data_IF_585151510327
#
_entry.id   IF_585151510327
#
_cell.length_a   1.000
_cell.length_b   1.000
_cell.length_c   1.000
_cell.angle_alpha   90.00
_cell.angle_beta   90.00
_cell.angle_gamma   90.00
#
_symmetry.space_group_name_H-M   'P 1'
#
loop_
_entity.id
_entity.type
_entity.pdbx_description
1 polymer ?
#
# COMPACT_ATOMS: atom_id res chain seq x y z
N UNK A 1 18.09 0.91 -33.12
CA UNK A 1 19.23 2.09 -33.24
C UNK A 1 19.05 3.22 -34.54
N UNK A 2 18.48 3.04 -34.97
CA UNK A 2 18.25 4.76 -36.26
C UNK A 2 17.39 5.82 -35.41
N UNK A 3 16.09 5.10 -33.99
CA UNK A 3 15.59 6.39 -33.86
C UNK A 3 16.41 6.72 -31.90
N UNK A 4 17.14 5.08 -31.75
CA UNK A 4 18.63 5.87 -30.97
C UNK A 4 19.23 6.86 -30.75
N UNK A 5 19.94 7.06 -31.63
CA UNK A 5 21.05 8.11 -32.95
C UNK A 5 20.25 8.81 -33.25
N UNK A 6 19.30 9.42 -33.55
CA UNK A 6 18.52 10.11 -33.96
C UNK A 6 17.82 11.25 -32.56
N UNK A 7 17.80 10.54 -30.98
CA UNK A 7 17.33 11.13 -29.67
C UNK A 7 18.70 11.87 -29.42
N UNK A 8 19.63 10.76 -29.21
CA UNK A 8 21.05 10.61 -28.99
C UNK A 8 21.59 12.20 -29.24
N UNK A 9 21.70 12.30 -30.85
CA UNK A 9 22.10 13.71 -31.48
C UNK A 9 21.36 14.29 -31.31
N UNK A 10 20.32 14.86 -30.60
CA UNK A 10 19.16 15.84 -30.41
C UNK A 10 19.48 16.54 -29.23
N UNK A 11 19.55 15.47 -27.92
CA UNK A 11 20.14 15.72 -26.38
C UNK A 11 20.99 16.51 -26.42
N UNK A 12 22.00 15.95 -27.26
CA UNK A 12 23.27 16.10 -27.09
C UNK A 12 23.85 17.56 -27.94
N UNK A 13 22.89 17.91 -28.42
CA UNK A 13 22.90 19.50 -29.48
C UNK A 13 22.21 20.30 -28.25
N UNK A 14 20.89 19.91 -27.23
CA UNK A 14 20.42 20.63 -26.35
C UNK A 14 21.46 21.02 -24.78
N UNK A 15 22.97 19.59 -24.71
CA UNK A 15 23.86 20.00 -23.66
C UNK A 15 23.37 18.82 -22.91
N UNK A 16 22.35 18.00 -23.18
CA UNK A 16 22.08 16.63 -22.19
C UNK A 16 22.72 15.75 -22.53
N UNK A 17 23.70 15.32 -21.91
CA UNK A 17 24.38 14.09 -21.90
C UNK A 17 23.32 12.47 -21.75
N UNK A 18 23.73 12.11 -23.09
CA UNK A 18 22.57 10.47 -22.88
C UNK A 18 24.19 9.36 -22.69
N UNK A 19 23.53 9.05 -21.40
CA UNK A 19 24.54 7.95 -20.37
C UNK A 19 24.34 6.50 -21.04
N UNK A 20 23.43 5.83 -21.92
CA UNK A 20 23.11 5.18 -22.54
C UNK A 20 21.83 4.78 -23.09
N UNK A 21 21.35 3.59 -23.57
CA UNK A 21 20.05 3.76 -24.04
C UNK A 21 20.13 1.73 -24.16
N UNK A 22 18.91 2.12 -23.90
CA UNK A 22 18.30 0.33 -23.55
C UNK A 22 17.27 0.01 -24.61
N UNK A 23 17.60 -0.78 -25.29
CA UNK A 23 16.40 -1.32 -25.98
C UNK A 23 15.38 -2.32 -25.80
N UNK A 24 14.45 -2.32 -26.65
CA UNK A 24 13.30 -2.73 -26.27
C UNK A 24 13.56 -4.24 -26.81
N UNK A 25 13.41 -5.41 -25.60
CA UNK A 25 13.51 -6.79 -25.30
C UNK A 25 12.68 -7.36 -24.74
N UNK A 26 12.72 -8.41 -25.33
CA UNK A 26 11.65 -9.40 -24.46
C UNK A 26 11.75 -9.92 -23.27
N UNK A 27 13.34 -9.82 -23.21
CA UNK A 27 13.90 -10.28 -21.62
C UNK A 27 13.53 -9.50 -20.15
N UNK A 28 12.89 -8.02 -21.03
CA UNK A 28 12.96 -7.19 -19.96
C UNK A 28 11.25 -6.92 -19.92
N UNK A 29 10.75 -7.56 -20.64
CA UNK A 29 8.90 -7.70 -20.27
C UNK A 29 8.66 -8.37 -19.04
N UNK A 30 7.93 -7.83 -18.25
CA UNK A 30 7.36 -8.09 -16.80
C UNK A 30 5.37 -8.35 -17.51
N UNK A 31 5.11 -9.51 -16.25
CA UNK A 31 3.96 -9.64 -16.38
C UNK A 31 2.98 -8.46 -16.12
N UNK A 32 2.17 -8.14 -16.78
CA UNK A 32 0.98 -7.33 -15.50
C UNK A 32 -0.37 -7.52 -15.25
N UNK A 33 -0.49 -7.11 -14.34
CA UNK A 33 -1.67 -7.42 -13.60
C UNK A 33 -2.66 -6.23 -13.70
N UNK A 34 -3.99 -6.21 -12.96
CA UNK A 34 -4.97 -5.58 -13.19
C UNK A 34 -4.69 -4.13 -12.34
N UNK A 35 -3.53 -3.94 -11.84
CA UNK A 35 -3.17 -2.86 -10.95
C UNK A 35 -1.80 -2.74 -10.97
N UNK A 36 -1.32 -3.22 -11.90
CA UNK A 36 0.38 -2.72 -12.09
C UNK A 36 1.22 -3.99 -12.36
N UNK A 37 1.96 -4.42 -11.71
CA UNK A 37 3.01 -5.50 -12.45
C UNK A 37 2.76 -6.84 -11.53
N UNK A 38 3.08 -7.72 -11.92
CA UNK A 38 2.76 -9.17 -10.97
C UNK A 38 4.00 -9.17 -9.68
N UNK A 39 3.51 -9.10 -8.85
CA UNK A 39 4.33 -8.81 -7.56
C UNK A 39 5.69 -9.94 -7.53
N UNK A 40 6.81 -9.39 -7.30
CA UNK A 40 7.87 -9.97 -7.03
C UNK A 40 8.13 -11.25 -6.14
N UNK A 41 7.28 -11.63 -5.32
CA UNK A 41 6.67 -12.53 -4.95
C UNK A 41 6.32 -13.98 -5.61
N UNK A 42 5.15 -13.69 -6.57
CA UNK A 42 4.79 -14.50 -6.99
C UNK A 42 5.62 -14.99 -8.33
N UNK A 43 6.49 -13.96 -8.69
CA UNK A 43 7.66 -14.64 -9.66
C UNK A 43 8.46 -15.69 -8.98
N UNK A 44 8.24 -17.08 -9.51
CA UNK A 44 9.22 -17.64 -9.17
C UNK A 44 10.99 -17.98 -9.53
N UNK A 45 10.78 -16.92 -10.47
CA UNK A 45 12.31 -16.82 -11.28
C UNK A 45 13.09 -15.34 -11.30
N UNK A 46 12.35 -14.82 -9.96
CA UNK A 46 12.64 -13.39 -10.09
C UNK A 46 14.20 -12.99 -10.06
N UNK A 47 14.91 -13.85 -9.63
CA UNK A 47 16.41 -13.44 -9.35
C UNK A 47 16.78 -13.56 -10.58
N UNK A 48 16.44 -14.49 -11.25
CA UNK A 48 17.03 -14.77 -12.86
C UNK A 48 16.45 -13.40 -13.41
N UNK A 49 15.47 -13.28 -13.09
CA UNK A 49 15.23 -11.59 -14.36
C UNK A 49 16.13 -10.86 -14.11
N UNK A 50 16.33 -10.41 -12.36
CA UNK A 50 16.99 -9.56 -12.18
C UNK A 50 18.29 -9.31 -12.52
N UNK A 51 18.80 -10.44 -12.26
CA UNK A 51 20.39 -10.63 -13.20
C UNK A 51 20.36 -10.52 -14.58
N UNK A 52 19.32 -11.01 -15.05
CA UNK A 52 19.39 -10.66 -16.99
C UNK A 52 19.27 -9.27 -16.94
N UNK A 53 18.56 -8.30 -16.37
CA UNK A 53 18.08 -7.05 -16.55
C UNK A 53 19.52 -6.10 -16.09
N UNK A 54 20.03 -6.89 -15.10
CA UNK A 54 21.44 -6.03 -14.49
C UNK A 54 22.45 -5.98 -15.61
N UNK A 55 22.69 -7.43 -16.39
CA UNK A 55 23.26 -7.53 -17.03
C UNK A 55 22.88 -6.17 -18.35
N UNK A 56 22.02 -6.59 -18.84
CA UNK A 56 21.17 -5.50 -19.94
C UNK A 56 21.59 -4.09 -19.90
N UNK A 57 21.41 -3.69 -18.31
CA UNK A 57 21.56 -2.26 -18.16
C UNK A 57 23.35 -2.00 -18.19
N UNK A 58 23.82 -2.80 -17.49
CA UNK A 58 25.64 -3.02 -17.39
C UNK A 58 26.22 -2.72 -18.61
N UNK A 59 25.58 -3.54 -19.68
CA UNK A 59 26.12 -3.28 -21.24
C UNK A 59 25.35 -2.12 -22.28
N UNK A 60 24.14 -1.90 -21.51
CA UNK A 60 23.71 -0.59 -22.51
C UNK A 60 23.68 0.71 -21.95
N UNK A 61 24.06 0.64 -20.51
CA UNK A 61 24.49 2.17 -19.87
C UNK A 61 26.07 2.39 -19.54
N UNK A 62 26.51 3.65 -19.38
CA UNK A 62 27.86 4.11 -18.59
C UNK A 62 27.42 3.88 -17.53
N UNK A 63 27.50 2.99 -16.55
CA UNK A 63 27.71 2.98 -15.03
C UNK A 63 28.39 3.71 -14.30
N UNK A 64 29.55 4.27 -15.35
CA UNK A 64 30.83 4.59 -14.20
C UNK A 64 30.77 6.35 -14.24
N UNK A 65 29.81 7.11 -15.82
CA UNK A 65 29.19 8.27 -15.47
C UNK A 65 28.29 8.75 -14.58
N UNK A 66 27.12 7.54 -14.44
CA UNK A 66 25.84 7.38 -13.70
C UNK A 66 26.34 7.73 -12.06
N UNK A 67 27.24 7.00 -12.13
CA UNK A 67 27.87 6.69 -10.31
C UNK A 67 29.17 8.18 -10.18
N UNK A 68 29.52 8.51 -10.88
CA UNK A 68 30.34 9.39 -10.71
C UNK A 68 29.45 11.30 -10.62
N UNK A 69 28.65 11.43 -11.31
CA UNK A 69 27.48 12.16 -11.02
C UNK A 69 26.69 11.90 -9.80
N UNK A 70 26.29 11.14 -9.71
CA UNK A 70 25.26 10.79 -8.49
C UNK A 70 26.13 10.79 -7.22
N UNK A 71 27.06 10.63 -6.92
CA UNK A 71 27.94 10.80 -6.34
C UNK A 71 28.82 12.03 -6.31
N UNK A 72 28.99 13.06 -7.25
CA UNK A 72 29.18 14.89 -7.12
C UNK A 72 28.27 15.28 -6.73
N UNK A 73 26.74 15.23 -6.36
CA UNK A 73 25.69 15.62 -5.60
C UNK A 73 25.85 15.84 -3.95
N UNK A 74 26.17 17.03 -3.74
CA UNK A 74 26.29 17.37 -1.77
C UNK A 74 24.68 17.67 -1.74
N UNK A 75 23.87 16.76 -1.68
CA UNK A 75 22.77 16.51 -1.18
C UNK A 75 23.14 17.12 0.18
N UNK A 76 22.16 18.57 1.03
CA UNK A 76 21.92 18.74 2.58
C UNK A 76 21.27 17.85 2.58
N UNK A 77 22.02 17.07 3.82
CA UNK A 77 20.35 15.81 4.77
C UNK A 77 19.95 17.05 5.13
N UNK A 78 18.24 16.33 4.77
CA UNK A 78 16.83 17.21 5.19
C UNK A 78 17.01 16.26 6.61
N UNK A 79 16.48 16.93 7.61
CA UNK A 79 16.33 16.35 8.72
C UNK A 79 14.94 15.14 8.25
N UNK A 80 14.95 14.08 9.00
CA UNK A 80 13.61 13.20 8.28
C UNK A 80 13.03 13.95 9.08
N UNK A 81 11.87 14.22 8.35
CA UNK A 81 10.35 14.57 8.45
C UNK A 81 9.71 13.26 9.73
N UNK A 82 9.68 13.46 10.67
CA UNK A 82 9.20 12.36 11.46
C UNK A 82 7.74 11.89 10.76
N UNK A 83 7.99 10.46 10.26
CA UNK A 83 6.80 9.56 9.89
C UNK A 83 6.01 9.53 10.22
N UNK A 84 4.97 8.56 9.94
CA UNK A 84 3.58 8.47 10.64
C UNK A 84 4.04 7.88 11.88
N UNK A 85 3.34 8.43 12.90
CA UNK A 85 3.22 7.96 14.74
C UNK A 85 3.05 6.71 14.68
N UNK A 86 3.54 5.32 15.04
CA UNK A 86 2.96 4.71 15.67
C UNK A 86 1.68 4.36 16.11
N UNK A 87 0.60 3.50 14.93
CA UNK A 87 -0.59 3.20 15.65
C UNK A 87 -0.59 2.75 17.21
N UNK A 88 0.64 2.24 17.87
CA UNK A 88 0.80 1.40 19.44
C UNK A 88 1.87 0.97 19.30
N UNK A 89 2.39 0.69 20.36
CA UNK A 89 4.17 0.68 21.14
C UNK A 89 4.11 -1.15 20.97
N UNK A 90 3.28 -1.84 20.38
CA UNK A 90 3.39 -3.74 20.51
C UNK A 90 2.51 -3.98 19.28
N UNK A 91 2.95 -3.73 18.13
CA UNK A 91 1.93 -3.64 16.66
C UNK A 91 2.02 -5.14 15.79
N UNK A 92 0.95 -5.97 15.70
CA UNK A 92 0.94 -6.70 14.80
C UNK A 92 0.72 -6.60 13.41
N UNK A 93 1.20 -6.96 12.52
CA UNK A 93 1.30 -6.36 10.61
C UNK A 93 1.03 -7.94 10.33
N UNK A 94 0.05 -7.99 9.84
CA UNK A 94 -0.78 -9.07 8.47
C UNK A 94 0.42 -9.27 7.64
N UNK A 95 1.19 -9.67 7.14
CA UNK A 95 1.73 -9.90 5.86
C UNK A 95 2.03 -11.10 5.26
N UNK A 96 1.10 -11.01 4.14
CA UNK A 96 1.54 -12.47 2.89
C UNK A 96 0.68 -11.81 1.94
N UNK A 97 0.72 -12.80 0.79
CA UNK A 97 0.57 -12.19 -0.50
C UNK A 97 -0.91 -11.52 -0.65
N UNK A 98 -2.23 -12.09 0.28
CA UNK A 98 -3.26 -10.93 0.50
C UNK A 98 -2.82 -9.37 1.03
N UNK A 99 -1.87 -9.12 2.05
CA UNK A 99 -1.30 -7.83 2.61
C UNK A 99 0.17 -7.93 2.48
N UNK A 100 0.33 -7.26 1.59
CA UNK A 100 1.65 -6.90 1.12
C UNK A 100 1.91 -5.50 0.71
N UNK A 101 1.50 -5.10 0.42
CA UNK A 101 1.45 -3.33 0.64
C UNK A 101 2.26 -2.30 1.22
N UNK A 102 3.04 -3.37 2.20
CA UNK A 102 3.82 -2.60 3.58
C UNK A 102 4.79 -1.64 2.91
N UNK A 103 4.78 -0.47 3.31
CA UNK A 103 5.95 0.63 3.25
C UNK A 103 6.80 0.43 4.12
N UNK A 104 8.11 0.25 3.50
CA UNK A 104 9.55 -0.08 4.68
C UNK A 104 9.58 1.44 5.36
N UNK A 105 9.67 2.35 4.48
CA UNK A 105 9.59 3.98 5.81
C UNK A 105 8.89 3.96 6.89
N UNK A 106 7.52 3.81 6.40
CA UNK A 106 6.86 3.73 7.83
C UNK A 106 7.19 2.90 9.00
N UNK A 107 6.88 1.62 8.76
CA UNK A 107 7.59 0.63 9.17
C UNK A 107 8.78 0.95 10.15
N UNK A 108 9.45 1.45 9.52
CA UNK A 108 11.13 2.18 9.55
C UNK A 108 11.21 2.80 11.02
N UNK A 109 10.14 4.07 10.29
CA UNK A 109 9.92 4.94 11.22
C UNK A 109 8.91 4.94 12.71
N UNK A 110 8.17 3.76 12.80
CA UNK A 110 7.72 3.52 13.65
C UNK A 110 8.75 2.43 14.44
N UNK A 111 9.10 1.53 14.70
CA UNK A 111 10.34 0.89 15.46
C UNK A 111 11.55 2.26 15.66
N UNK A 112 11.87 3.16 14.97
CA UNK A 112 12.41 4.05 15.45
C UNK A 112 12.30 5.32 16.49
N UNK A 113 10.44 5.17 16.18
CA UNK A 113 9.84 5.42 17.89
C UNK A 113 9.22 4.68 18.47
N UNK A 114 10.23 3.45 18.92
CA UNK A 114 10.30 2.23 19.92
C UNK A 114 9.02 1.56 19.67
N UNK A 115 8.59 1.19 18.57
CA UNK A 115 7.03 0.02 18.17
C UNK A 115 7.65 -1.39 18.11
N UNK A 116 7.66 -2.11 18.66
CA UNK A 116 7.97 -3.49 18.66
C UNK A 116 6.73 -3.61 17.44
N UNK A 117 7.60 -4.67 16.45
CA UNK A 117 6.26 -4.93 15.60
C UNK A 117 6.66 -6.68 15.59
N UNK A 118 5.65 -7.57 15.26
CA UNK A 118 5.06 -9.05 15.00
C UNK A 118 4.63 -9.05 13.74
N UNK A 119 4.82 -9.50 12.71
CA UNK A 119 3.98 -10.22 11.60
C UNK A 119 3.26 -11.78 11.99
N UNK A 120 2.19 -11.46 11.53
CA UNK A 120 1.27 -12.58 11.09
C UNK A 120 0.86 -12.79 9.74
N UNK A 121 0.66 -13.96 9.27
CA UNK A 121 -0.59 -14.49 8.14
C UNK A 121 -1.61 -14.76 8.02
N UNK A 122 -2.80 -13.57 8.05
CA UNK A 122 -4.11 -14.35 7.27
C UNK A 122 -4.32 -15.50 6.64
N UNK A 123 -3.67 -15.43 5.68
CA UNK A 123 -3.70 -16.42 4.45
C UNK A 123 -3.62 -17.51 5.72
N UNK A 124 -2.71 -18.47 6.43
CA UNK A 124 -2.62 -19.24 6.76
C UNK A 124 -3.11 -19.59 8.46
N UNK A 125 -4.24 -18.66 8.52
CA UNK A 125 -4.91 -18.77 9.65
C UNK A 125 -4.42 -18.04 11.36
N UNK A 126 -3.45 -17.55 10.83
CA UNK A 126 -2.82 -16.75 12.27
C UNK A 126 -3.16 -16.01 12.44
N UNK A 127 -3.20 -15.70 13.84
CA UNK A 127 -3.72 -14.35 14.52
C UNK A 127 -2.67 -13.45 14.73
N UNK A 128 -3.08 -12.32 15.44
CA UNK A 128 -2.14 -11.24 15.91
C UNK A 128 -1.69 -11.80 17.17
N UNK A 129 -0.40 -10.78 17.26
CA UNK A 129 0.45 -11.65 19.02
C UNK A 129 -0.74 -10.63 19.68
N UNK A 130 -0.65 -11.90 21.08
CA UNK A 130 -1.78 -11.78 22.25
C UNK A 130 -1.32 -10.46 22.92
N UNK A 131 -0.53 -9.92 23.34
CA UNK A 131 -0.08 -8.96 23.45
C UNK A 131 0.37 -7.75 22.85
N UNK A 132 -0.49 -7.27 21.54
CA UNK A 132 -0.23 -6.50 20.85
C UNK A 132 -1.47 -5.41 20.88
N UNK A 133 -0.86 -3.84 21.22
CA UNK A 133 -1.67 -2.51 21.50
C UNK A 133 -2.46 -1.94 20.50
N UNK A 134 -1.79 -2.72 19.16
CA UNK A 134 -2.02 -2.01 17.91
C UNK A 134 -2.70 -3.42 16.29
N UNK A 135 -3.55 -3.46 15.56
CA UNK A 135 -3.28 -4.41 14.61
C UNK A 135 -3.37 -3.31 13.62
N UNK A 136 -2.58 -3.56 12.38
CA UNK A 136 -2.66 -3.31 10.94
C UNK A 136 -2.37 -4.26 9.69
N UNK A 137 -3.47 -4.04 9.30
CA UNK A 137 -3.80 -4.96 8.04
C UNK A 137 -3.72 -4.07 6.88
N UNK A 138 -2.34 -4.02 6.50
CA UNK A 138 -2.11 -3.17 5.10
C UNK A 138 -2.84 -3.66 4.09
N UNK A 139 -2.67 -2.32 2.92
CA UNK A 139 -3.22 -3.40 1.64
C UNK A 139 -2.58 -4.20 0.55
N UNK A 140 -3.12 -4.59 -0.16
CA UNK A 140 -2.63 -5.90 -1.04
C UNK A 140 -4.08 -6.36 -1.74
N UNK A 141 -4.08 -7.49 -1.72
CA UNK A 141 -5.32 -8.39 -3.04
C UNK A 141 -6.08 -9.22 -2.16
N UNK A 142 -6.78 -8.82 -1.18
CA UNK A 142 -7.69 -9.81 -0.73
C UNK A 142 -8.65 -10.41 -1.32
N UNK A 143 -9.14 -9.99 -2.55
CA UNK A 143 -9.94 -10.42 -3.44
C UNK A 143 -9.45 -11.65 -4.18
N UNK A 144 -8.41 -11.74 -4.10
CA UNK A 144 -7.66 -13.12 -5.17
C UNK A 144 -7.72 -14.07 -4.12
N UNK A 145 -8.00 -14.06 -2.64
CA UNK A 145 -7.80 -14.88 -1.94
C UNK A 145 -8.90 -14.74 -0.57
N UNK A 146 -10.34 -14.16 -1.35
CA UNK A 146 -11.49 -13.93 -0.53
C UNK A 146 -11.81 -15.22 0.53
N UNK A 147 -12.14 -16.31 -0.25
CA UNK A 147 -12.92 -17.52 0.12
C UNK A 147 -11.99 -18.16 1.33
N UNK A 148 -10.85 -17.76 0.86
CA UNK A 148 -9.77 -18.51 1.88
C UNK A 148 -9.82 -17.26 3.11
N UNK A 149 -9.64 -16.66 3.36
CA UNK A 149 -9.74 -15.59 3.95
C UNK A 149 -11.34 -15.24 4.87
N UNK A 150 -12.19 -15.88 4.12
CA UNK A 150 -13.56 -15.89 5.02
C UNK A 150 -13.53 -17.41 5.85
N UNK A 151 -12.83 -18.39 5.21
CA UNK A 151 -13.01 -19.78 5.98
C UNK A 151 -11.48 -19.34 7.10
N UNK A 152 -10.90 -18.66 7.41
CA UNK A 152 -9.56 -18.40 8.66
C UNK A 152 -10.27 -17.91 9.82
N UNK A 153 -10.98 -18.77 10.54
CA UNK A 153 -11.98 -18.28 11.26
C UNK A 153 -10.77 -18.18 12.47
N UNK A 154 -9.74 -18.33 12.71
CA UNK A 154 -8.58 -18.00 14.13
C UNK A 154 -8.59 -16.63 14.06
N UNK A 155 -8.15 -16.15 12.57
CA UNK A 155 -7.78 -14.52 12.23
C UNK A 155 -8.91 -14.03 12.42
N UNK A 156 -10.04 -14.41 12.15
CA UNK A 156 -11.50 -13.37 11.96
C UNK A 156 -11.94 -13.32 13.32
N UNK A 157 -11.90 -14.23 14.28
CA UNK A 157 -12.17 -14.36 15.72
C UNK A 157 -11.14 -13.63 16.12
N UNK A 158 -9.99 -13.68 16.31
CA UNK A 158 -8.94 -13.10 16.78
C UNK A 158 -8.96 -11.27 16.42
N UNK A 159 -9.52 -11.08 15.94
CA UNK A 159 -9.91 -9.66 14.73
C UNK A 159 -11.12 -8.63 16.08
N UNK A 160 -12.23 -9.72 16.14
CA UNK A 160 -13.40 -9.64 17.10
C UNK A 160 -12.50 -9.71 18.31
N UNK A 161 -12.22 -10.50 18.58
CA UNK A 161 -11.24 -10.20 20.08
C UNK A 161 -11.07 -9.13 20.74
N UNK A 162 -9.77 -9.03 19.89
CA UNK A 162 -8.84 -7.24 19.78
C UNK A 162 -9.96 -5.98 19.91
N UNK A 163 -10.72 -6.17 19.03
CA UNK A 163 -11.62 -5.19 18.44
C UNK A 163 -12.43 -4.56 20.36
N UNK A 164 -12.98 -5.69 21.12
CA UNK A 164 -13.79 -6.27 21.97
C UNK A 164 -12.39 -5.50 23.65
N UNK A 165 -11.52 -6.19 23.13
CA UNK A 165 -10.14 -5.60 24.46
C UNK A 165 -9.86 -4.29 24.03
N UNK A 166 -10.10 -3.13 23.19
CA UNK A 166 -9.97 -2.30 22.83
C UNK A 166 -8.51 -1.85 22.52
N UNK A 167 -8.05 -3.04 21.53
CA UNK A 167 -6.93 -2.92 20.95
C UNK A 167 -7.20 -1.88 19.32
N UNK A 168 -6.03 -0.96 19.19
CA UNK A 168 -7.02 -0.28 17.70
C UNK A 168 -6.41 -1.33 16.67
N UNK A 169 -7.22 -1.15 15.39
CA UNK A 169 -7.50 -2.08 14.45
C UNK A 169 -7.48 -1.07 13.05
N UNK A 170 -6.49 -0.88 12.37
CA UNK A 170 -6.44 0.05 11.36
C UNK A 170 -5.89 -0.70 9.93
N UNK A 171 -7.23 -0.70 8.96
CA UNK A 171 -7.08 -1.18 7.29
C UNK A 171 -7.12 -0.17 6.58
N UNK A 172 -5.99 -0.60 5.82
CA UNK A 172 -5.32 0.22 4.96
C UNK A 172 -5.67 -0.30 3.36
N UNK A 173 -6.60 -0.09 2.43
CA UNK A 173 -7.77 -0.68 1.12
C UNK A 173 -7.78 -1.98 1.20
N UNK A 174 -6.79 -3.20 0.78
CA UNK A 174 -7.20 -4.04 1.03
C UNK A 174 -7.68 -4.79 2.55
N UNK A 175 -6.60 -4.02 3.73
CA UNK A 175 -6.84 -4.45 4.69
C UNK A 175 -8.58 -4.14 5.45
N UNK A 176 -9.06 -2.69 4.77
CA UNK A 176 -10.18 -2.13 4.75
C UNK A 176 -11.03 -2.92 4.49
N UNK A 177 -10.91 -3.76 3.57
CA UNK A 177 -12.02 -4.10 2.67
C UNK A 177 -11.89 -5.63 3.62
N UNK A 178 -11.16 -6.02 3.75
CA UNK A 178 -11.45 -7.07 4.81
C UNK A 178 -11.78 -6.87 6.34
N UNK A 179 -12.06 -6.20 6.66
CA UNK A 179 -12.55 -5.53 8.14
C UNK A 179 -13.54 -5.15 7.69
N UNK A 180 -14.38 -4.65 6.52
CA UNK A 180 -15.81 -4.83 6.14
C UNK A 180 -16.72 -6.01 6.41
N UNK A 181 -17.84 -5.78 6.04
CA UNK A 181 -19.30 -7.03 6.27
C UNK A 181 -18.70 -8.25 4.99
N UNK A 182 -18.69 -7.33 3.92
CA UNK A 182 -18.76 -8.55 2.67
C UNK A 182 -18.04 -7.82 1.77
N UNK A 183 -17.02 -8.63 1.12
CA UNK A 183 -16.30 -8.75 -0.10
C UNK A 183 -17.05 -9.66 -1.25
N UNK A 184 -17.67 -9.18 -2.11
CA UNK A 184 -17.49 -9.70 -3.28
C UNK A 184 -16.11 -9.88 -4.73
N UNK A 185 -15.77 -10.92 -4.69
CA UNK A 185 -15.41 -11.33 -5.69
C UNK A 185 -15.34 -11.11 -7.10
N UNK A 186 -14.46 -11.02 -8.03
CA UNK A 186 -14.47 -11.09 -9.45
C UNK A 186 -15.62 -11.60 -10.28
N UNK A 187 -16.19 -13.01 -9.48
CA UNK A 187 -16.80 -14.09 -10.23
C UNK A 187 -18.19 -13.70 -9.52
N UNK A 188 -18.57 -12.66 -8.96
CA UNK A 188 -19.84 -12.55 -8.08
C UNK A 188 -20.22 -12.91 -6.85
N UNK A 189 -19.28 -14.09 -6.52
CA UNK A 189 -19.40 -14.54 -4.95
C UNK A 189 -19.31 -13.59 -3.93
N UNK A 190 -20.03 -13.66 -3.25
CA UNK A 190 -19.97 -12.89 -1.96
C UNK A 190 -19.26 -13.87 -0.49
N UNK A 191 -18.02 -13.11 -0.21
CA UNK A 191 -17.78 -13.94 1.08
C UNK A 191 -17.98 -12.66 2.09
N UNK A 192 -18.16 -13.86 3.63
CA UNK A 192 -18.37 -12.47 4.84
C UNK A 192 -16.95 -12.49 5.00
N UNK A 193 -16.21 -11.20 5.26
CA UNK A 193 -15.15 -11.12 6.44
C UNK A 193 -15.28 -10.49 7.20
N UNK A 194 -14.72 -9.85 7.90
CA UNK A 194 -14.58 -9.18 9.91
C UNK A 194 -15.61 -8.72 10.07
N UNK A 195 -16.41 -8.01 9.43
CA UNK A 195 -17.75 -7.64 9.73
C UNK A 195 -17.49 -6.34 11.13
N UNK A 196 -16.22 -5.91 11.19
CA UNK A 196 -16.22 -4.51 12.29
C UNK A 196 -16.64 -3.04 11.25
N UNK A 197 -16.35 -2.89 10.22
CA UNK A 197 -16.72 -1.95 10.09
C UNK A 197 -17.92 -2.41 8.97
N UNK A 198 -19.07 -1.31 8.66
CA UNK A 198 -20.41 -2.03 7.98
C UNK A 198 -20.41 -1.55 7.21
N UNK A 199 -19.40 -1.75 6.29
CA UNK A 199 -19.14 -1.60 4.72
C UNK A 199 -19.29 -2.83 3.68
N UNK A 200 -19.71 -3.38 2.37
CA UNK A 200 -19.83 -4.08 1.83
C UNK A 200 -19.03 -3.41 0.61
N UNK A 201 -17.97 -4.59 0.01
CA UNK A 201 -17.51 -4.11 -1.36
C UNK A 201 -17.18 -4.96 -2.53
N UNK A 202 -17.54 -4.57 -4.00
CA UNK A 202 -17.62 -4.96 -4.83
C UNK A 202 -16.52 -5.33 -6.17
N UNK A 203 -15.87 -6.48 -6.47
CA UNK A 203 -14.57 -6.32 -7.99
C UNK A 203 -15.49 -6.99 -8.64
N UNK A 204 -17.06 -7.04 -8.91
CA UNK A 204 -17.55 -7.80 -10.10
C UNK A 204 -17.93 -6.33 -10.83
N UNK A 205 -18.34 -5.13 -10.33
CA UNK A 205 -18.67 -4.03 -11.34
C UNK A 205 -17.02 -3.14 -10.16
N UNK A 206 -16.37 -3.45 -11.11
CA UNK A 206 -14.86 -2.63 -10.66
C UNK A 206 -14.82 -1.72 -11.17
N UNK A 207 -14.44 -0.65 -10.61
CA UNK A 207 -14.35 0.91 -11.11
C UNK A 207 -12.80 1.28 -10.60
N UNK A 208 -12.09 1.90 -11.25
CA UNK A 208 -10.78 2.71 -11.06
C UNK A 208 -10.92 4.08 -10.49
N UNK A 209 -10.22 3.71 -9.00
CA UNK A 209 -10.42 5.04 -8.44
C UNK A 209 -8.76 5.11 -8.37
N UNK A 210 -7.85 6.33 -8.61
CA UNK A 210 -6.58 6.83 -8.68
C UNK A 210 -6.13 8.34 -8.16
N UNK A 211 -5.40 8.83 -7.33
CA UNK A 211 -4.83 9.47 -7.26
C UNK A 211 -4.36 10.07 -6.40
N UNK A 212 -3.61 11.30 -6.18
CA UNK A 212 -3.12 11.63 -4.89
C UNK A 212 -4.20 12.47 -4.05
N UNK A 213 -4.18 12.48 -2.91
CA UNK A 213 -5.23 12.65 -1.99
C UNK A 213 -5.11 13.51 -0.76
N UNK A 214 -5.28 14.36 -0.05
CA UNK A 214 -5.29 15.05 1.23
C UNK A 214 -6.57 14.56 2.00
N UNK A 215 -6.49 13.36 3.17
CA UNK A 215 -6.67 13.27 4.43
C UNK A 215 -7.00 13.97 5.31
N UNK A 216 -8.60 14.69 6.07
CA UNK A 216 -8.51 14.90 6.93
C UNK A 216 -9.37 14.48 7.67
N UNK A 217 -8.70 14.04 9.09
CA UNK A 217 -9.23 12.90 10.17
C UNK A 217 -10.22 13.97 11.04
N UNK A 218 -12.03 12.89 11.14
CA UNK A 218 -12.57 14.00 11.40
C UNK A 218 -13.15 14.14 13.09
N UNK A 219 -12.55 12.56 13.70
CA UNK A 219 -12.38 12.84 15.34
C UNK A 219 -11.23 12.50 15.63
N UNK A 220 -10.41 12.20 16.85
CA UNK A 220 -9.46 11.59 17.73
C UNK A 220 -9.06 10.15 16.81
N UNK A 221 -8.23 9.99 16.11
CA UNK A 221 -7.93 8.03 15.87
C UNK A 221 -6.46 8.14 16.43
N UNK A 222 -6.04 6.70 16.09
CA UNK A 222 -4.66 6.56 16.43
C UNK A 222 -3.62 7.02 15.96
N UNK A 223 -3.79 7.91 15.35
CA UNK A 223 -2.75 9.05 14.18
C UNK A 223 -2.63 10.52 14.47
N UNK A 224 -3.59 10.52 15.56
CA UNK A 224 -3.83 12.19 16.31
C UNK A 224 -5.37 12.38 16.44
N UNK A 225 -5.36 13.64 16.98
CA UNK A 225 -6.69 14.65 16.86
C UNK A 225 -7.31 14.12 15.78
N UNK A 226 -8.97 15.22 16.00
CA UNK A 226 -9.44 15.58 15.02
C UNK A 226 -8.92 16.66 14.29
N UNK A 227 -8.81 16.56 12.73
CA UNK A 227 -8.21 17.71 12.06
C UNK A 227 -6.57 17.56 11.68
N UNK A 228 -6.38 16.50 11.89
CA UNK A 228 -5.11 16.02 11.36
C UNK A 228 -5.34 15.50 9.97
N UNK A 229 -3.93 16.26 9.58
CA UNK A 229 -3.71 16.07 7.88
C UNK A 229 -2.79 15.47 7.10
N UNK A 230 -2.83 14.40 6.24
CA UNK A 230 -2.22 13.28 5.65
C UNK A 230 -1.93 13.90 4.34
N UNK A 231 -1.02 13.66 3.80
CA UNK A 231 -0.61 13.40 2.13
C UNK A 231 -0.71 11.62 2.26
N UNK A 232 -1.80 11.50 0.80
CA UNK A 232 -2.02 10.13 1.09
C UNK A 232 -2.19 9.76 -0.44
N UNK A 233 -2.46 8.49 -0.92
CA UNK A 233 -2.32 7.98 -1.95
C UNK A 233 -3.63 7.23 -2.29
N UNK A 234 -4.90 6.90 -3.28
CA UNK A 234 -5.85 6.13 -3.53
C UNK A 234 -5.34 5.17 -4.44
N UNK A 235 -5.48 3.99 -5.08
CA UNK A 235 -5.50 2.95 -5.93
C UNK A 235 -5.92 1.96 -5.72
N UNK A 236 -7.36 1.60 -6.07
CA UNK A 236 -8.11 0.57 -6.02
C UNK A 236 -9.11 0.31 -7.01
N UNK A 237 -9.29 -1.00 -7.29
CA UNK A 237 -10.51 -1.00 -8.27
C UNK A 237 -12.11 -1.74 -7.62
N UNK A 238 -11.64 -1.72 -6.44
CA UNK A 238 -12.97 -1.53 -5.39
C UNK A 238 -13.72 -1.06 -5.47
N UNK A 239 -15.38 -1.25 -5.92
CA UNK A 239 -16.45 -0.39 -5.39
C UNK A 239 -17.09 -0.39 -4.49
N UNK A 240 -17.56 0.27 -3.59
CA UNK A 240 -18.30 -0.01 -2.81
C UNK A 240 -19.69 0.37 -2.59
N UNK A 241 -20.36 -0.58 -2.11
CA UNK A 241 -21.66 -0.80 -2.53
C UNK A 241 -23.04 -0.09 -1.65
N UNK A 242 -22.41 -0.30 -0.14
CA UNK A 242 -22.98 0.02 1.04
C UNK A 242 -21.37 0.89 2.40
N UNK A 243 -21.87 1.70 2.68
CA UNK A 243 -21.00 2.44 4.07
C UNK A 243 -21.80 3.12 4.97
N UNK A 244 -22.65 2.35 5.62
CA UNK A 244 -23.20 2.93 6.85
C UNK A 244 -22.68 3.65 7.87
N UNK A 245 -20.98 3.02 7.74
CA UNK A 245 -20.42 3.71 9.39
C UNK A 245 -20.07 5.11 9.23
N UNK A 246 -19.70 5.44 10.36
CA UNK A 246 -19.65 6.96 10.65
C UNK A 246 -17.76 6.69 10.05
N UNK A 247 -17.79 7.96 9.19
CA UNK A 247 -16.57 8.24 8.37
C UNK A 247 -15.35 8.70 8.69
N UNK A 248 -14.03 8.27 8.19
CA UNK A 248 -13.11 8.48 8.89
C UNK A 248 -11.98 9.88 8.71
N UNK A 249 -12.70 10.18 7.46
CA UNK A 249 -11.85 10.98 6.49
C UNK A 249 -12.64 12.27 5.73
N UNK A 250 -12.82 13.57 5.95
CA UNK A 250 -12.64 14.38 4.76
C UNK A 250 -11.85 14.22 4.04
N UNK A 251 -11.46 14.14 2.57
CA UNK A 251 -10.67 13.70 1.21
C UNK A 251 -11.25 15.08 0.52
N UNK A 252 -9.81 15.11 0.36
CA UNK A 252 -9.36 16.44 -1.17
C UNK A 252 -8.88 15.22 -2.27
N UNK A 253 -8.69 16.05 -3.58
CA UNK A 253 -7.59 15.58 -4.56
C UNK A 253 -6.57 16.82 -4.68
N UNK A 254 -5.78 16.18 -5.34
CA UNK A 254 -4.33 17.12 -5.59
C UNK A 254 -4.88 18.56 -5.75
N UNK A 255 -6.00 18.82 -6.48
CA UNK A 255 -6.13 20.32 -6.98
C UNK A 255 -6.93 21.05 -6.11
N UNK A 256 -6.91 20.22 -4.68
CA UNK A 256 -8.05 21.16 -3.50
C UNK A 256 -9.63 20.56 -3.78
N UNK A 257 -9.78 19.84 -4.58
CA UNK A 257 -11.69 19.16 -5.16
C UNK A 257 -11.84 18.49 -3.87
N UNK A 258 -12.76 19.02 -3.12
CA UNK A 258 -13.51 18.30 -1.82
C UNK A 258 -14.43 16.89 -2.75
N UNK A 259 -13.75 15.79 -1.89
CA UNK A 259 -14.34 14.82 -2.74
C UNK A 259 -15.27 13.93 -1.76
N UNK A 260 -15.63 14.58 -0.42
CA UNK A 260 -16.53 14.31 0.61
C UNK A 260 -16.27 13.51 1.45
N UNK A 261 -17.11 12.67 2.00
CA UNK A 261 -16.63 11.75 3.68
C UNK A 261 -16.05 10.63 2.88
N UNK A 262 -14.70 10.07 3.35
CA UNK A 262 -14.56 8.48 3.06
C UNK A 262 -14.04 7.71 4.19
N UNK A 263 -13.09 6.71 4.08
CA UNK A 263 -12.99 5.41 5.32
C UNK A 263 -14.52 5.08 5.67
N UNK A 264 -13.98 4.29 7.08
CA UNK A 264 -15.14 4.06 8.22
C UNK A 264 -14.55 4.19 9.12
N UNK A 265 -15.15 4.16 10.50
CA UNK A 265 -14.77 4.05 11.95
C UNK A 265 -15.52 3.49 12.78
N UNK A 266 -15.54 2.07 14.15
CA UNK A 266 -16.34 2.15 14.90
C UNK A 266 -15.48 1.73 16.44
N UNK A 267 -15.76 2.06 17.03
CA UNK A 267 -14.69 2.37 18.37
C UNK A 267 -13.23 2.20 17.99
N UNK A 268 -12.32 1.30 18.37
CA UNK A 268 -11.13 1.47 17.66
C UNK A 268 -10.71 0.74 16.54
N UNK A 269 -11.76 1.00 15.93
CA UNK A 269 -11.69 -0.13 14.46
C UNK A 269 -11.75 1.11 13.05
N UNK A 270 -10.51 0.81 12.68
CA UNK A 270 -10.42 2.20 12.03
C UNK A 270 -9.81 1.48 10.30
N UNK A 271 -10.76 1.92 8.96
CA UNK A 271 -10.09 1.71 8.09
C UNK A 271 -10.58 2.67 6.95
N UNK A 272 -9.81 2.84 5.61
CA UNK A 272 -9.94 3.45 4.28
C UNK A 272 -9.23 2.64 3.23
N UNK A 273 -9.82 3.22 1.97
CA UNK A 273 -8.89 3.34 0.89
C UNK A 273 -7.80 3.94 0.67
N UNK A 274 -7.17 5.25 1.62
CA UNK A 274 -6.52 6.25 1.57
C UNK A 274 -5.09 5.50 2.07
N UNK A 275 -3.73 5.33 1.26
CA UNK A 275 -2.67 4.89 1.76
C UNK A 275 -1.75 5.95 2.20
N UNK A 276 -1.76 6.28 3.46
CA UNK A 276 -1.15 7.03 4.14
C UNK A 276 0.50 7.57 4.12
N UNK A 277 0.90 8.25 3.62
CA UNK A 277 2.21 8.82 3.27
C UNK A 277 3.18 9.60 4.76
N UNK A 278 2.64 10.66 4.79
CA UNK A 278 3.40 11.69 5.87
C UNK A 278 2.20 12.48 6.60
N UNK A 279 2.33 13.27 7.11
CA UNK A 279 1.95 14.79 7.49
C UNK A 279 1.65 15.60 6.67
N UNK A 280 1.00 16.41 6.39
CA UNK A 280 0.71 17.75 5.85
C UNK A 280 1.34 18.93 6.87
#
# INVERSE_FOLDING_TARGET
ERHAKLLTNSLESAGLTVFGVIPHLKELELGSRHLGLVQAQEHRNIEKYIKQAAKIMSDCLNLNDIHRIATSAKLKKQPLVSGLKPLGQRISIAKDAAFSFIYPHVISSWRENGAEIFYFSPLQDERPALHSDAIYLPGGYPELYAGKLASNQNFLTSLHEASINNVFIFGECGGYITLGDILIDKSGTRHKMAGLLPIETTFEQRKLSLGYRKAITLDKTPFGPAGKTFRCHEFHYASVLTNTGNKLFKVEDGDATDLGLEGSQKNTVFGSFMHMIDYV
#
